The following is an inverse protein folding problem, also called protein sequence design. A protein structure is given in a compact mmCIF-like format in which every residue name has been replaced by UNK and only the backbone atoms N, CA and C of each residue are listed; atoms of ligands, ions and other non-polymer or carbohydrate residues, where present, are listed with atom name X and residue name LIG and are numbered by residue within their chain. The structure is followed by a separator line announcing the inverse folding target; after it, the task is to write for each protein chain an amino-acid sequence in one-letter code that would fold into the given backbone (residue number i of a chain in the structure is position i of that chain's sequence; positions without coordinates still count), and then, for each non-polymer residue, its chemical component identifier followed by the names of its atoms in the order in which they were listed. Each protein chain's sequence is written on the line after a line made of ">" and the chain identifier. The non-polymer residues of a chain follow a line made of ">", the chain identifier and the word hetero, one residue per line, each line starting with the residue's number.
data_IF_665196102996
#
_entry.id   IF_665196102996
#
_cell.length_a   1.000
_cell.length_b   1.000
_cell.length_c   1.000
_cell.angle_alpha   90.00
_cell.angle_beta   90.00
_cell.angle_gamma   90.00
#
_symmetry.space_group_name_H-M   'P 1'
#
loop_
_entity.id
_entity.type
_entity.pdbx_description
1 polymer ?
#
# COMPACT_ATOMS: atom_id res chain seq x y z
N UNK A 1 17.38 -9.39 -5.52
CA UNK A 1 17.24 -7.94 -5.81
C UNK A 1 18.15 -6.92 -5.14
N UNK A 2 18.91 -6.00 -5.85
CA UNK A 2 19.72 -5.27 -4.91
C UNK A 2 18.53 -4.32 -3.94
N UNK A 3 18.60 -3.74 -3.34
CA UNK A 3 18.09 -3.01 -2.21
C UNK A 3 17.75 -1.44 -2.42
N UNK A 4 17.93 -1.26 -3.84
CA UNK A 4 18.45 0.02 -4.81
C UNK A 4 17.17 0.06 -5.50
N UNK A 5 16.66 -1.02 -6.01
CA UNK A 5 15.31 -1.64 -6.63
C UNK A 5 13.80 -1.12 -5.51
N UNK A 6 14.16 -1.64 -4.86
CA UNK A 6 13.14 -1.83 -3.73
C UNK A 6 13.24 -0.25 -2.94
N UNK A 7 14.08 0.33 -2.63
CA UNK A 7 13.86 1.45 -2.27
C UNK A 7 13.14 2.53 -3.79
N UNK A 8 13.82 2.12 -4.44
CA UNK A 8 13.19 3.20 -6.01
C UNK A 8 11.96 3.37 -6.44
N UNK A 9 11.53 1.44 -5.70
CA UNK A 9 9.94 1.03 -6.90
C UNK A 9 8.74 1.49 -5.43
N UNK A 10 9.36 1.77 -3.91
CA UNK A 10 8.40 2.70 -2.54
C UNK A 10 7.86 3.43 -3.15
N UNK A 11 9.50 4.62 -3.48
CA UNK A 11 9.30 6.22 -3.88
C UNK A 11 8.18 5.88 -4.80
N UNK A 12 8.00 5.10 -5.90
CA UNK A 12 6.94 5.58 -6.95
C UNK A 12 5.48 5.04 -6.19
N UNK A 13 5.39 3.98 -5.74
CA UNK A 13 3.97 3.23 -5.69
C UNK A 13 3.58 4.10 -4.33
N UNK A 14 4.06 4.85 -3.17
CA UNK A 14 3.74 5.16 -2.20
C UNK A 14 2.67 6.26 -2.65
N UNK A 15 3.07 7.26 -3.55
CA UNK A 15 2.82 8.39 -3.74
C UNK A 15 1.23 7.51 -4.82
N UNK A 16 1.39 7.09 -5.50
CA UNK A 16 0.16 6.02 -6.47
C UNK A 16 -1.01 6.26 -5.39
N UNK A 17 -0.16 4.95 -4.30
CA UNK A 17 -1.59 4.23 -3.63
C UNK A 17 -2.54 5.22 -2.68
N UNK A 18 -1.66 6.41 -2.42
CA UNK A 18 -1.85 7.59 -1.95
C UNK A 18 -3.14 8.60 -2.69
N UNK A 19 -2.55 8.83 -4.22
CA UNK A 19 -3.87 9.10 -4.89
C UNK A 19 -4.76 8.37 -5.27
N UNK A 20 -4.63 6.82 -5.11
CA UNK A 20 -5.80 6.53 -5.57
C UNK A 20 -6.62 6.16 -3.88
N UNK A 21 -6.14 6.40 -2.67
CA UNK A 21 -6.94 6.83 -1.83
C UNK A 21 -7.29 8.04 -1.44
N UNK A 22 -7.26 9.04 -2.35
CA UNK A 22 -7.84 10.21 -2.35
C UNK A 22 -9.00 10.46 -3.23
N UNK A 23 -8.61 10.10 -4.60
CA UNK A 23 -9.44 10.01 -5.72
C UNK A 23 -10.68 8.81 -5.32
N UNK A 24 -10.79 7.54 -4.47
CA UNK A 24 -11.38 6.48 -4.47
C UNK A 24 -12.29 6.72 -3.22
N UNK A 25 -11.89 6.84 -2.07
CA UNK A 25 -11.97 6.70 -0.72
C UNK A 25 -12.57 8.06 -0.02
N UNK A 26 -12.05 9.24 -0.81
CA UNK A 26 -13.09 10.80 -0.56
C UNK A 26 -12.38 11.46 0.61
N UNK A 27 -10.62 10.77 0.40
CA UNK A 27 -9.90 11.82 1.99
C UNK A 27 -8.88 12.64 1.33
N UNK A 28 -9.28 13.86 2.41
CA UNK A 28 -7.91 14.69 2.03
C UNK A 28 -6.73 14.22 1.72
N UNK A 29 -5.71 14.59 0.90
CA UNK A 29 -3.88 14.53 1.03
C UNK A 29 -3.97 13.81 2.14
N UNK A 30 -3.76 15.11 3.22
CA UNK A 30 -3.00 14.62 4.58
C UNK A 30 -3.57 13.64 5.33
N UNK A 31 -4.95 13.63 5.36
CA UNK A 31 -5.80 11.97 6.12
C UNK A 31 -5.10 10.99 5.37
N UNK A 32 -5.91 10.78 3.79
CA UNK A 32 -5.15 9.80 3.09
C UNK A 32 -3.62 9.19 3.58
N UNK A 33 -2.59 10.42 3.25
CA UNK A 33 -1.18 9.93 3.85
C UNK A 33 -1.61 9.46 4.79
N UNK A 34 -1.52 10.32 6.33
CA UNK A 34 -1.64 9.36 7.12
C UNK A 34 -2.60 8.04 7.65
N UNK A 35 -3.57 7.96 7.32
CA UNK A 35 -4.22 6.30 7.17
C UNK A 35 -3.01 5.18 6.14
N UNK A 36 -2.81 5.87 5.50
CA UNK A 36 -2.25 5.02 4.58
C UNK A 36 -0.54 4.39 5.68
N UNK A 37 -0.14 5.43 5.91
CA UNK A 37 1.41 5.18 6.74
C UNK A 37 0.51 4.45 8.46
N UNK A 38 -0.20 4.53 8.79
CA UNK A 38 -0.79 4.14 10.10
C UNK A 38 -1.50 2.41 9.42
N UNK A 39 -1.36 2.44 8.23
CA UNK A 39 -2.28 0.89 8.18
C UNK A 39 -1.22 -0.32 8.44
N UNK A 40 -1.68 -1.55 8.52
CA UNK A 40 -0.72 -2.99 8.41
C UNK A 40 -0.59 -2.92 7.15
N UNK A 41 -1.40 -2.50 5.87
CA UNK A 41 -0.23 -2.72 4.80
C UNK A 41 0.84 -1.92 4.78
N UNK A 42 0.97 -0.85 4.92
CA UNK A 42 2.24 0.17 4.78
C UNK A 42 3.31 -0.92 5.69
N UNK A 43 3.12 -1.23 6.62
CA UNK A 43 3.85 -1.78 7.33
C UNK A 43 4.54 -3.17 7.06
N UNK A 44 3.77 -3.79 6.22
CA UNK A 44 3.98 -4.94 5.69
C UNK A 44 5.26 -4.49 4.16
N UNK A 45 4.37 -3.62 3.38
CA UNK A 45 4.80 -3.37 2.30
C UNK A 45 6.51 -2.57 2.47
N UNK A 46 6.84 -2.18 3.76
CA UNK A 46 7.89 -2.14 4.16
C UNK A 46 9.13 -3.20 4.26
N UNK A 47 8.32 -4.41 4.54
CA UNK A 47 9.73 -5.43 4.37
C UNK A 47 9.46 -6.20 2.95
N UNK A 48 11.00 -5.49 2.58
CA UNK A 48 11.09 -6.53 1.44
C UNK A 48 10.65 -8.01 0.47
N UNK A 49 10.85 -8.77 2.05
CA UNK A 49 10.64 -10.28 1.94
C UNK A 49 9.19 -10.60 1.89
N UNK A 50 8.03 -9.33 2.04
CA UNK A 50 6.74 -9.94 1.79
C UNK A 50 6.65 -9.83 0.31
N UNK A 51 7.37 -8.80 -0.60
CA UNK A 51 7.02 -8.54 -2.11
C UNK A 51 5.96 -8.02 -2.26
N UNK A 52 5.33 -7.11 -1.68
CA UNK A 52 4.12 -6.58 -1.67
C UNK A 52 3.93 -5.44 -2.51
N UNK A 53 5.75 -4.93 -2.66
CA UNK A 53 5.77 -3.94 -3.64
C UNK A 53 6.13 -4.54 -5.14
N UNK A 54 5.39 -5.69 -5.67
CA UNK A 54 5.73 -6.27 -6.76
C UNK A 54 4.01 -6.11 -7.15
N UNK A 55 2.98 -5.93 -6.47
CA UNK A 55 1.35 -5.40 -6.49
C UNK A 55 1.62 -4.15 -7.48
N UNK A 56 0.60 -3.82 -8.00
CA UNK A 56 0.14 -2.67 -8.54
C UNK A 56 -0.41 -1.71 -7.50
N UNK A 57 0.00 -0.14 -7.61
CA UNK A 57 -0.94 0.41 -6.58
C UNK A 57 -2.13 0.50 -6.34
N UNK A 58 -3.06 -0.07 -7.66
CA UNK A 58 -4.65 -0.46 -7.28
C UNK A 58 -4.72 -1.69 -6.50
N UNK A 59 -3.93 -3.06 -6.88
CA UNK A 59 -3.98 -3.94 -5.69
C UNK A 59 -3.71 -3.44 -4.83
N UNK A 60 -2.71 -2.82 -3.94
CA UNK A 60 -2.51 -2.25 -2.52
C UNK A 60 -3.77 -1.76 -1.71
N UNK A 61 -4.12 -0.71 -3.13
CA UNK A 61 -5.48 0.25 -2.85
C UNK A 61 -6.72 -1.10 -2.21
N UNK A 62 -6.71 -1.97 -3.08
CA UNK A 62 -7.70 -3.19 -2.48
C UNK A 62 -7.43 -3.71 -1.71
N UNK A 63 -6.35 -3.80 -1.35
CA UNK A 63 -5.78 -4.68 0.30
C UNK A 63 -6.09 -3.59 1.54
N UNK A 64 -5.64 -2.07 1.15
CA UNK A 64 -6.02 -0.66 2.34
C UNK A 64 -7.22 -0.86 2.32
N UNK A 65 -7.94 -0.86 1.29
CA UNK A 65 -9.65 -0.64 1.08
C UNK A 65 -10.03 -1.70 2.26
N UNK A 66 -9.65 -3.20 1.71
CA UNK A 66 -10.31 -4.02 2.62
C UNK A 66 -9.48 -4.08 3.99
N UNK A 67 -8.81 -3.57 4.42
CA UNK A 67 -8.18 -3.67 5.75
C UNK A 67 -9.18 -2.29 6.52
N UNK A 68 -9.43 -1.11 5.95
CA UNK A 68 -10.01 -0.07 6.14
C UNK A 68 -11.34 -0.46 6.39
N UNK A 69 -12.18 -1.89 6.01
CA UNK A 69 -13.66 -1.92 5.67
C UNK A 69 -13.67 -3.25 7.19
N UNK A 70 -12.43 -4.16 7.00
CA UNK A 70 -13.03 -5.09 7.73
C UNK A 70 -11.74 -5.55 9.03
N UNK A 71 -10.48 -5.22 9.08
CA UNK A 71 -10.02 -4.95 10.04
C UNK A 71 -8.75 -5.94 9.52
N UNK A 72 -9.10 -6.42 8.51
CA UNK A 72 -8.68 -7.44 7.97
C UNK A 72 -7.50 -7.62 6.01
N UNK A 73 -6.50 -7.97 6.34
CA UNK A 73 -5.94 -8.31 5.09
C UNK A 73 -5.97 -9.38 4.70
N UNK A 74 -6.30 -9.73 3.22
CA UNK A 74 -6.23 -11.35 3.14
C UNK A 74 -5.42 -10.89 1.63
N UNK A 75 -4.15 -11.55 1.41
CA UNK A 75 -3.52 -11.49 0.69
C UNK A 75 -3.80 -12.88 -0.18
N UNK A 76 -3.81 -12.60 -2.04
CA UNK A 76 -3.59 -13.13 -3.05
C UNK A 76 -3.06 -14.53 -2.56
N UNK A 77 -3.67 -16.08 -2.28
CA UNK A 77 -2.50 -17.14 -1.96
C UNK A 77 -1.62 -17.30 -2.82
N UNK A 78 -0.11 -16.93 -2.12
CA UNK A 78 0.94 -17.01 -2.96
C UNK A 78 2.25 -16.02 -2.80
N UNK A 79 1.98 -15.37 -1.89
CA UNK A 79 3.31 -14.10 -1.83
C UNK A 79 3.96 -14.92 -0.71
#
# INVERSE_FOLDING_TARGET
>A
MDKKCFDGIMLLIVPEVINLIIEEGGYDERTATLRFYESKLYSLLEKEDTKLWHLSALSLYSLFDEEIKTGKITFPEGA
#
